data_IF_321177982694
#
_entry.id   IF_321177982694
#
_cell.length_a   1.000
_cell.length_b   1.000
_cell.length_c   1.000
_cell.angle_alpha   90.00
_cell.angle_beta   90.00
_cell.angle_gamma   90.00
#
_symmetry.space_group_name_H-M   'P 1'
#
loop_
_entity.id
_entity.type
_entity.pdbx_description
1 polymer ?
#
# COMPACT_ATOMS: atom_id res chain seq x y z
N UNK A 1 21.85 3.74 -5.41
CA UNK A 1 21.63 3.27 -4.98
C UNK A 1 19.34 3.56 -4.59
N UNK A 2 19.09 3.14 -5.35
CA UNK A 2 17.69 3.30 -5.48
C UNK A 2 16.51 2.73 -4.80
N UNK A 3 15.39 3.62 -4.41
CA UNK A 3 14.73 3.68 -3.23
C UNK A 3 14.03 2.18 -3.43
N UNK A 4 14.07 1.24 -3.21
CA UNK A 4 13.90 -0.07 -2.91
C UNK A 4 12.22 -0.79 -3.65
N UNK A 5 11.40 0.30 -2.49
CA UNK A 5 9.88 0.20 -2.71
C UNK A 5 9.27 0.54 -3.80
N UNK A 6 9.92 1.63 -4.77
CA UNK A 6 9.33 2.25 -6.03
C UNK A 6 10.30 2.12 -7.31
N UNK A 7 11.30 1.58 -7.35
CA UNK A 7 11.77 0.99 -8.78
C UNK A 7 10.53 0.64 -9.99
N UNK A 8 10.27 0.77 -11.06
CA UNK A 8 8.79 0.55 -11.41
C UNK A 8 8.74 -0.97 -11.25
N UNK A 9 10.01 -1.58 -11.52
CA UNK A 9 9.35 -3.41 -11.30
C UNK A 9 9.06 -3.70 -9.81
N UNK A 10 9.92 -3.11 -8.75
CA UNK A 10 9.47 -3.46 -7.40
C UNK A 10 8.08 -2.47 -7.17
N UNK A 11 7.61 -1.92 -7.64
CA UNK A 11 6.23 -1.50 -8.02
C UNK A 11 5.43 -2.19 -8.07
N UNK A 12 5.65 -2.73 -9.02
CA UNK A 12 4.69 -3.87 -9.76
C UNK A 12 4.62 -4.72 -8.43
N UNK A 13 5.95 -5.55 -8.21
CA UNK A 13 6.03 -6.54 -7.30
C UNK A 13 4.95 -6.32 -6.05
N UNK A 14 5.72 -5.69 -5.72
CA UNK A 14 4.98 -5.13 -4.15
C UNK A 14 3.01 -4.77 -4.75
N UNK A 15 2.36 -4.27 -5.15
CA UNK A 15 1.25 -4.08 -5.74
C UNK A 15 0.76 -5.83 -5.95
N UNK A 16 1.32 -6.68 -6.80
CA UNK A 16 0.85 -7.70 -6.73
C UNK A 16 1.09 -8.93 -5.74
N UNK A 17 1.98 -8.60 -5.17
CA UNK A 17 2.23 -9.38 -3.73
C UNK A 17 0.94 -9.07 -2.67
N UNK A 18 0.99 -7.69 -2.61
CA UNK A 18 -0.04 -6.95 -1.70
C UNK A 18 -1.61 -7.54 -1.84
N UNK A 19 -2.33 -7.17 -3.13
CA UNK A 19 -3.30 -8.16 -3.51
C UNK A 19 -3.15 -9.17 -3.52
N UNK A 20 -2.31 -10.12 -3.29
CA UNK A 20 -2.46 -11.77 -3.19
C UNK A 20 -2.42 -11.86 -2.10
N UNK A 21 -1.86 -11.09 -1.05
CA UNK A 21 -2.00 -11.43 0.80
C UNK A 21 -2.99 -10.78 0.93
N UNK A 22 -4.14 -9.79 0.62
CA UNK A 22 -5.70 -9.76 0.81
C UNK A 22 -6.36 -10.43 0.57
N UNK A 23 -6.21 -11.12 -0.90
CA UNK A 23 -7.23 -12.07 -0.96
C UNK A 23 -6.93 -13.49 0.07
N UNK A 24 -5.70 -13.99 -0.10
CA UNK A 24 -5.57 -14.87 0.43
C UNK A 24 -6.26 -14.53 2.07
N UNK A 25 -5.88 -13.34 2.45
CA UNK A 25 -6.59 -13.25 3.80
C UNK A 25 -7.44 -13.26 3.79
N UNK A 26 -8.70 -12.46 2.86
CA UNK A 26 -10.17 -12.71 3.06
C UNK A 26 -10.62 -14.02 2.80
N UNK A 27 -10.14 -14.90 1.70
CA UNK A 27 -10.08 -16.72 2.03
C UNK A 27 -10.18 -17.21 3.27
N UNK A 28 -8.88 -16.86 3.60
CA UNK A 28 -8.57 -17.63 5.12
C UNK A 28 -9.71 -17.35 6.31
N UNK A 29 -10.52 -16.08 6.56
CA UNK A 29 -10.98 -15.27 6.83
C UNK A 29 -13.04 -16.33 7.31
N UNK A 30 -12.51 -17.27 5.93
CA UNK A 30 -14.00 -17.51 5.34
C UNK A 30 -15.13 -16.34 5.19
N UNK A 31 -14.76 -15.38 4.89
CA UNK A 31 -15.58 -14.00 4.07
C UNK A 31 -16.03 -14.70 2.76
N UNK A 32 -17.62 -14.72 2.87
CA UNK A 32 -18.26 -15.19 1.50
C UNK A 32 -17.62 -13.53 1.26
N UNK A 33 -16.96 -13.69 -0.26
CA UNK A 33 -16.88 -12.35 -0.79
C UNK A 33 -18.01 -12.40 -1.89
N UNK A 34 -18.51 -11.31 -1.74
CA UNK A 34 -19.34 -10.83 -2.82
C UNK A 34 -18.80 -11.08 -4.58
N UNK A 35 -19.86 -11.26 -5.48
CA UNK A 35 -19.72 -11.48 -6.73
C UNK A 35 -19.33 -10.14 -7.27
N UNK A 36 -19.63 -9.18 -6.55
CA UNK A 36 -18.70 -7.67 -6.80
C UNK A 36 -17.52 -7.34 -6.18
N UNK A 37 -17.30 -7.83 -5.27
CA UNK A 37 -16.07 -7.57 -4.63
C UNK A 37 -15.06 -8.50 -5.38
N UNK A 38 -15.15 -9.75 -5.80
CA UNK A 38 -14.32 -10.73 -6.15
C UNK A 38 -13.93 -10.37 -8.20
N UNK A 39 -15.00 -9.69 -8.24
CA UNK A 39 -14.61 -8.96 -9.71
C UNK A 39 -13.75 -7.79 -9.27
N UNK A 40 -13.87 -6.87 -8.68
CA UNK A 40 -13.06 -5.83 -8.09
C UNK A 40 -11.92 -6.57 -7.85
N UNK A 41 -11.25 -7.12 -7.33
CA UNK A 41 -10.38 -7.56 -6.35
C UNK A 41 -9.47 -8.55 -8.43
N UNK A 42 -10.21 -8.98 -8.79
CA UNK A 42 -9.31 -9.51 -10.05
C UNK A 42 -9.25 -8.75 -11.19
N UNK A 43 -10.02 -7.54 -11.07
CA UNK A 43 -10.36 -6.59 -12.49
C UNK A 43 -8.83 -5.74 -11.52
N UNK A 44 -8.55 -5.63 -10.71
CA UNK A 44 -7.12 -4.76 -9.86
C UNK A 44 -5.93 -5.38 -10.99
N UNK A 45 -5.78 -6.40 -10.82
CA UNK A 45 -4.32 -7.40 -11.76
C UNK A 45 -4.74 -6.40 -13.17
N UNK A 46 -5.51 -6.01 -13.85
CA UNK A 46 -5.76 -5.49 -14.93
C UNK A 46 -5.68 -3.76 -15.33
N UNK A 47 -5.54 -3.43 -14.28
CA UNK A 47 -6.46 -1.89 -14.18
C UNK A 47 -4.34 -1.21 -14.98
N UNK A 48 -4.28 -0.34 -15.67
CA UNK A 48 -3.50 0.47 -15.95
C UNK A 48 -3.04 1.45 -14.78
N UNK A 49 -4.07 2.14 -14.08
CA UNK A 49 -3.81 2.97 -13.24
C UNK A 49 -3.12 2.83 -12.13
N UNK A 50 -1.80 3.30 -12.26
CA UNK A 50 -0.91 3.45 -10.69
C UNK A 50 -1.75 3.99 -9.68
N UNK A 51 -2.26 4.85 -9.75
CA UNK A 51 -2.88 5.56 -8.73
C UNK A 51 -3.90 4.56 -7.65
N UNK A 52 -4.83 4.62 -8.42
CA UNK A 52 -5.63 3.23 -7.38
C UNK A 52 -5.25 1.75 -7.07
N UNK A 53 -3.90 1.52 -7.83
CA UNK A 53 -3.15 0.51 -7.32
C UNK A 53 -1.97 0.69 -5.85
N UNK A 54 -1.69 2.15 -6.08
CA UNK A 54 -0.69 2.75 -4.74
C UNK A 54 -2.19 3.08 -3.62
N UNK A 55 -3.00 3.69 -4.22
CA UNK A 55 -3.92 3.76 -3.13
C UNK A 55 -4.57 2.45 -2.31
N UNK A 56 -4.76 1.63 -3.02
CA UNK A 56 -4.99 0.07 -2.70
C UNK A 56 -3.74 -0.13 -1.41
N UNK A 57 -2.70 -0.07 -2.06
CA UNK A 57 -1.19 -0.91 -1.06
C UNK A 57 -1.16 0.09 0.11
N UNK A 58 -1.39 1.23 -0.15
CA UNK A 58 -1.07 2.56 1.05
C UNK A 58 -2.78 2.54 2.21
N UNK A 59 -3.51 1.94 1.75
CA UNK A 59 -5.19 1.40 2.37
C UNK A 59 -4.34 -0.15 3.18
N UNK A 60 -3.87 -0.80 2.15
CA UNK A 60 -3.21 -2.04 2.63
C UNK A 60 -2.36 -2.24 3.80
N UNK A 61 -1.67 -1.55 4.34
CA UNK A 61 -0.21 -1.13 4.73
C UNK A 61 -1.02 -1.32 6.20
N UNK A 62 -2.24 -0.16 6.49
CA UNK A 62 -2.81 0.16 7.59
C UNK A 62 -4.13 -1.08 8.17
N UNK A 63 -4.60 -1.67 7.42
CA UNK A 63 -5.44 -2.83 7.70
C UNK A 63 -5.25 -4.03 7.93
N UNK A 64 -4.02 -3.92 7.05
CA UNK A 64 -3.46 -5.72 6.79
C UNK A 64 -2.28 -5.95 8.01
N UNK A 65 -1.68 -6.00 9.03
CA UNK A 65 -0.64 -6.78 9.56
C UNK A 65 0.28 -7.60 8.86
N UNK A 66 -0.04 -8.11 7.93
CA UNK A 66 0.75 -9.15 7.15
C UNK A 66 1.33 -8.39 6.08
N UNK A 67 0.47 -7.35 4.78
CA UNK A 67 0.69 -6.70 4.31
C UNK A 67 1.67 -5.46 5.09
N UNK A 68 1.69 -5.45 6.24
CA UNK A 68 2.55 -4.08 6.95
C UNK A 68 3.95 -4.94 6.60
N UNK A 69 4.10 -6.09 7.55
CA UNK A 69 4.66 -7.42 7.79
C UNK A 69 5.74 -7.34 6.30
N UNK A 70 5.28 -7.70 5.59
CA UNK A 70 5.53 -7.98 3.82
C UNK A 70 6.48 -6.57 3.28
N UNK A 71 6.27 -5.02 3.75
CA UNK A 71 6.96 -4.28 3.59
C UNK A 71 8.09 -4.50 4.14
N UNK A 72 7.64 -3.88 5.47
CA UNK A 72 8.75 -3.77 6.45
C UNK A 72 9.79 -4.77 6.47
N UNK A 73 9.63 -6.02 6.40
CA UNK A 73 11.19 -7.09 5.99
C UNK A 73 11.35 -7.31 4.66
N UNK A 74 10.98 -6.97 3.85
CA UNK A 74 11.16 -6.41 2.66
C UNK A 74 12.90 -5.41 3.05
N UNK A 75 12.98 -4.87 4.05
CA UNK A 75 14.10 -4.28 4.34
C UNK A 75 15.15 -4.76 5.21
N UNK A 76 16.34 -4.92 5.24
CA UNK A 76 17.20 -5.60 6.36
C UNK A 76 16.95 -4.58 7.84
N UNK A 77 17.03 -5.52 8.77
CA UNK A 77 17.32 -4.82 9.94
C UNK A 77 18.22 -3.59 10.12
N UNK A 78 17.75 -2.61 10.63
CA UNK A 78 18.77 -1.82 10.93
C UNK A 78 18.20 -0.15 10.71
N UNK A 79 18.41 1.19 10.78
CA UNK A 79 18.16 2.01 10.32
C UNK A 79 17.00 2.85 9.47
N UNK A 80 17.30 1.62 7.99
CA UNK A 80 16.01 2.28 6.71
C UNK A 80 14.81 1.28 6.80
N UNK A 81 15.02 0.18 7.55
CA UNK A 81 13.82 -0.31 8.64
C UNK A 81 12.80 -0.25 9.53
N UNK A 82 13.60 0.77 10.90
CA UNK A 82 12.88 1.92 11.11
C UNK A 82 12.78 2.53 10.69
N UNK A 83 13.01 3.54 10.55
CA UNK A 83 12.46 4.60 9.34
C UNK A 83 11.31 4.47 8.45
N UNK A 84 11.28 3.13 7.70
CA UNK A 84 10.10 2.90 7.29
C UNK A 84 9.12 2.16 7.70
N UNK A 85 9.42 1.67 9.44
CA UNK A 85 8.21 1.77 10.25
C UNK A 85 7.88 2.98 11.03
N UNK A 86 8.43 3.86 11.32
CA UNK A 86 8.25 4.92 11.34
C UNK A 86 7.10 5.50 10.44
N UNK A 87 7.82 5.89 9.06
CA UNK A 87 7.16 6.46 8.16
C UNK A 87 5.16 6.19 7.86
N UNK A 88 5.37 4.72 8.07
CA UNK A 88 3.78 3.90 7.90
C UNK A 88 3.36 4.19 8.77
N UNK A 89 3.78 4.42 10.38
CA UNK A 89 2.75 4.85 11.52
C UNK A 89 2.34 6.19 11.55
N UNK A 90 3.25 6.82 11.37
CA UNK A 90 3.39 8.14 11.44
C UNK A 90 2.65 9.37 9.73
N UNK A 91 2.50 8.57 9.18
CA UNK A 91 2.39 8.82 8.05
C UNK A 91 1.40 8.41 7.14
N UNK A 92 1.75 7.16 6.51
CA UNK A 92 0.73 6.37 5.72
C UNK A 92 -0.61 6.25 6.39
N UNK A 93 -0.42 5.39 7.82
CA UNK A 93 -1.51 5.77 8.57
C UNK A 93 -2.37 7.19 9.11
N UNK A 94 -1.77 8.13 9.51
CA UNK A 94 -2.61 9.14 9.51
C UNK A 94 -3.22 9.62 8.36
N UNK A 95 -1.93 9.92 6.90
CA UNK A 95 -2.93 10.16 5.70
C UNK A 95 -4.07 9.12 5.52
N UNK A 96 -4.07 7.73 5.60
CA UNK A 96 -5.07 7.12 5.31
C UNK A 96 -6.80 7.39 6.06
N UNK A 97 -6.09 7.78 7.85
CA UNK A 97 -7.56 7.92 8.05
C UNK A 97 -7.85 9.35 7.84
N UNK A 98 -6.90 10.53 7.52
CA UNK A 98 -7.73 11.70 6.65
C UNK A 98 -8.72 11.42 5.87
N UNK A 99 -8.33 10.54 4.63
CA UNK A 99 -8.99 10.05 3.97
C UNK A 99 -10.25 9.48 3.66
N UNK A 100 -10.41 8.38 4.83
CA UNK A 100 -11.83 7.52 5.12
C UNK A 100 -12.64 8.66 5.73
N UNK A 101 -12.00 9.92 6.63
CA UNK A 101 -12.59 11.29 6.99
C UNK A 101 -12.94 12.40 5.94
N UNK A 102 -13.05 11.92 4.93
CA UNK A 102 -13.24 12.74 4.13
C UNK A 102 -12.32 14.44 4.17
N UNK A 103 -11.07 14.33 4.38
CA UNK A 103 -9.85 15.42 4.35
C UNK A 103 -9.23 15.64 3.19
N UNK A 104 -9.58 14.47 2.66
CA UNK A 104 -8.80 14.72 0.83
C UNK A 104 -10.27 14.68 0.07
N UNK A 105 -9.67 15.82 -1.30
CA UNK A 105 -10.96 16.20 -2.08
C UNK A 105 -11.19 14.96 -2.90
N UNK A 106 -10.30 14.06 -3.22
CA UNK A 106 -9.76 13.04 -4.44
C UNK A 106 -8.98 12.03 -3.44
N UNK A 107 -8.89 10.81 -4.67
CA UNK A 107 -7.95 9.47 -3.80
C UNK A 107 -6.77 10.38 -4.54
N UNK A 108 -6.48 10.60 -5.96
CA UNK A 108 -5.02 11.24 -6.72
C UNK A 108 -4.64 11.91 -5.14
N UNK A 109 -4.97 13.24 -4.78
CA UNK A 109 -4.74 13.92 -3.91
C UNK A 109 -4.02 13.15 -2.59
N UNK A 110 -4.56 12.39 -2.08
CA UNK A 110 -4.00 11.31 -1.19
C UNK A 110 -2.97 10.77 -1.03
N UNK A 111 -2.89 9.56 -3.00
CA UNK A 111 -2.13 9.20 -3.31
C UNK A 111 -0.58 9.91 -3.71
N UNK A 112 -0.92 10.92 -4.12
CA UNK A 112 0.33 11.93 -4.54
C UNK A 112 0.71 12.76 -3.30
N UNK A 113 0.01 12.79 -2.02
CA UNK A 113 0.58 13.86 -0.68
C UNK A 113 1.58 12.87 -0.18
N UNK A 114 1.77 11.03 0.05
CA UNK A 114 2.01 10.31 0.15
C UNK A 114 3.23 9.82 -0.67
N UNK A 115 3.30 9.89 -2.05
CA UNK A 115 4.34 9.60 -2.83
C UNK A 115 5.40 10.60 -2.73
N UNK A 116 4.42 11.82 -2.62
CA UNK A 116 5.65 13.11 -2.41
C UNK A 116 6.80 13.21 -0.76
N UNK A 117 5.47 12.72 0.17
CA UNK A 117 6.32 12.83 1.28
C UNK A 117 7.35 11.53 1.23
N UNK A 118 7.10 10.71 0.36
CA UNK A 118 7.76 9.22 0.42
C UNK A 118 9.64 9.18 0.00
N UNK A 119 9.54 10.66 -1.39
CA UNK A 119 10.29 11.23 -2.08
C UNK A 119 11.31 11.73 -0.87
N UNK A 120 10.40 13.09 -0.34
CA UNK A 120 11.57 13.54 0.80
C UNK A 120 12.14 13.01 1.90
N UNK A 121 10.89 11.93 2.33
CA UNK A 121 11.27 11.53 4.00
C UNK A 121 12.56 10.09 3.43
N UNK A 122 12.43 9.75 2.59
CA UNK A 122 13.08 8.31 2.28
C UNK A 122 14.15 8.92 1.51
N UNK A 123 14.19 9.93 0.71
CA UNK A 123 15.42 10.51 0.08
C UNK A 123 16.15 9.72 -1.18
N UNK A 124 15.02 10.17 -2.10
CA UNK A 124 15.05 9.40 -3.18
C UNK A 124 15.26 10.92 -4.08
#
# INVERSE_FOLDING_TARGET
MYSFLFDVTSRVNIFENVLDIVQKTLHKANYQLSKRLNYILNKLNSFPDTIVQHGFVFYAICYNIDVKNFIVCHYEAGAKRDIIEDFITTHIEEKTNDLLNGKFRSLTEYVDDIRYNIIIKLGV
#
